data_IF_173210787696
#
_entry.id   IF_173210787696
#
_cell.length_a   1.000
_cell.length_b   1.000
_cell.length_c   1.000
_cell.angle_alpha   90.00
_cell.angle_beta   90.00
_cell.angle_gamma   90.00
#
_symmetry.space_group_name_H-M   'P 1'
#
loop_
_entity.id
_entity.type
_entity.pdbx_description
1 polymer ?
#
# COMPACT_ATOMS: atom_id res chain seq x y z
N UNK A 1 7.14 -27.68 -7.48
CA UNK A 1 6.69 -26.52 -7.32
C UNK A 1 6.74 -25.39 -5.65
N UNK A 2 7.61 -24.85 -5.68
CA UNK A 2 7.70 -24.05 -4.41
C UNK A 2 7.06 -23.26 -3.72
N UNK A 3 6.15 -23.31 -2.80
CA UNK A 3 5.44 -22.43 -2.56
C UNK A 3 5.76 -20.94 -2.41
N UNK A 4 5.41 -20.11 -2.72
CA UNK A 4 5.45 -18.62 -3.04
C UNK A 4 5.25 -18.54 -1.45
N UNK A 5 6.32 -17.80 -1.11
CA UNK A 5 5.87 -17.35 0.37
C UNK A 5 6.05 -15.52 0.02
N UNK A 6 4.53 -15.27 0.28
CA UNK A 6 4.44 -13.83 0.51
C UNK A 6 4.98 -13.17 1.40
N UNK A 7 6.01 -12.53 0.88
CA UNK A 7 6.75 -11.98 2.61
C UNK A 7 5.41 -11.48 3.80
N UNK A 8 5.56 -11.95 4.86
CA UNK A 8 4.54 -11.30 6.07
C UNK A 8 5.27 -9.98 5.91
N UNK A 9 4.77 -9.12 5.43
CA UNK A 9 5.03 -7.70 6.07
C UNK A 9 4.31 -6.34 5.44
N UNK A 10 3.81 -6.51 4.43
CA UNK A 10 2.46 -5.38 3.92
C UNK A 10 1.07 -5.76 3.80
N UNK A 11 0.88 -6.09 5.16
CA UNK A 11 -0.46 -5.93 5.68
C UNK A 11 -0.05 -4.13 6.60
N UNK A 12 0.23 -3.15 6.22
CA UNK A 12 -0.27 -2.33 6.96
C UNK A 12 -1.72 -2.00 7.04
N UNK A 13 -1.87 -2.55 8.26
CA UNK A 13 -3.33 -1.76 9.42
C UNK A 13 -3.27 -0.78 8.93
N UNK A 14 -3.47 0.38 8.69
CA UNK A 14 -3.64 1.81 9.07
C UNK A 14 -4.92 1.62 9.79
N UNK A 15 -4.71 1.58 11.38
CA UNK A 15 -5.87 2.07 12.28
C UNK A 15 -5.78 3.53 12.10
N UNK A 16 -7.00 3.91 11.41
CA UNK A 16 -7.42 4.99 11.55
C UNK A 16 -7.99 5.31 12.89
N UNK A 17 -7.53 6.16 13.73
CA UNK A 17 -7.98 6.29 15.02
C UNK A 17 -8.66 7.28 14.79
N UNK A 18 -10.10 7.58 14.93
CA UNK A 18 -10.92 8.43 14.68
C UNK A 18 -10.87 9.13 16.11
N UNK A 19 -10.29 10.13 16.17
CA UNK A 19 -10.69 11.33 17.17
C UNK A 19 -11.47 13.03 16.98
N UNK A 20 -11.86 13.22 17.51
CA UNK A 20 -12.34 13.72 17.14
C UNK A 20 -11.95 15.72 17.58
N UNK A 21 -11.59 16.46 16.08
CA UNK A 21 -10.71 17.02 16.21
C UNK A 21 -11.17 18.47 16.70
N UNK A 22 -10.30 19.04 17.55
CA UNK A 22 -10.66 20.62 17.59
C UNK A 22 -9.75 20.96 16.54
N UNK A 23 -10.48 22.72 15.90
CA UNK A 23 -9.77 22.87 15.10
C UNK A 23 -9.07 23.78 15.61
N UNK A 24 -7.70 23.74 15.51
CA UNK A 24 -6.19 24.14 15.52
C UNK A 24 -5.44 23.89 13.92
N UNK A 25 -5.12 24.72 13.60
CA UNK A 25 -4.46 24.76 12.35
C UNK A 25 -2.86 24.20 12.80
N UNK A 26 -2.78 23.08 12.41
CA UNK A 26 -1.62 22.84 12.67
C UNK A 26 -0.44 22.99 11.60
N UNK A 27 0.70 23.67 11.75
CA UNK A 27 1.73 24.47 11.16
C UNK A 27 1.97 23.38 10.37
N UNK A 28 2.18 24.10 8.81
CA UNK A 28 2.03 23.12 7.29
C UNK A 28 3.40 22.37 7.07
N UNK A 29 4.39 23.02 8.25
CA UNK A 29 5.69 22.74 8.32
C UNK A 29 6.54 21.83 9.15
N UNK A 30 5.07 21.28 9.81
CA UNK A 30 5.92 19.93 10.70
C UNK A 30 5.92 18.84 9.96
N UNK A 31 7.34 18.54 10.75
CA UNK A 31 7.62 16.71 10.68
C UNK A 31 7.08 15.76 11.39
N UNK A 32 5.87 14.82 11.40
CA UNK A 32 5.15 14.22 12.58
C UNK A 32 5.82 13.11 11.93
N UNK A 33 6.46 12.60 13.70
CA UNK A 33 7.02 10.65 13.43
C UNK A 33 5.56 10.31 14.22
N UNK A 34 5.73 9.24 13.56
CA UNK A 34 4.45 7.84 14.26
C UNK A 34 5.34 6.37 14.51
N UNK A 35 5.17 5.43 15.34
CA UNK A 35 5.88 3.93 15.36
C UNK A 35 4.88 3.15 15.86
N UNK A 36 4.94 2.25 15.16
CA UNK A 36 4.14 1.18 14.87
C UNK A 36 5.09 0.10 15.72
N UNK A 37 4.27 -0.96 16.65
CA UNK A 37 5.02 -2.15 17.26
C UNK A 37 4.01 -3.00 16.51
N UNK A 38 5.09 -4.06 16.29
CA UNK A 38 4.64 -5.71 15.21
C UNK A 38 4.70 -6.76 16.47
N UNK A 39 3.36 -7.67 16.45
CA UNK A 39 3.78 -8.75 17.03
C UNK A 39 5.09 -9.93 17.13
N UNK A 40 5.88 -9.47 16.14
CA UNK A 40 7.32 -10.36 16.13
C UNK A 40 8.32 -9.85 16.52
N UNK A 41 7.94 -8.41 17.82
CA UNK A 41 8.66 -7.29 18.29
C UNK A 41 9.50 -6.75 17.21
N UNK A 42 9.47 -6.70 15.91
CA UNK A 42 9.78 -5.76 14.84
C UNK A 42 8.52 -4.27 14.91
N UNK A 43 9.66 -3.21 14.73
CA UNK A 43 8.80 -1.60 14.67
C UNK A 43 9.27 -1.25 13.77
N UNK A 44 8.13 -0.25 13.27
CA UNK A 44 8.27 0.76 12.16
C UNK A 44 7.73 2.01 12.62
N UNK A 45 8.72 2.76 12.31
CA UNK A 45 8.79 4.13 12.24
C UNK A 45 8.61 4.91 11.15
N UNK A 46 7.85 6.06 11.26
CA UNK A 46 6.98 6.92 9.98
C UNK A 46 7.51 7.91 10.32
N UNK A 47 8.37 8.38 9.13
CA UNK A 47 8.61 10.35 9.18
C UNK A 47 7.94 11.06 8.12
N UNK A 48 7.06 11.48 9.05
CA UNK A 48 6.20 12.91 6.88
C UNK A 48 6.87 14.17 7.22
N UNK A 49 7.16 14.21 6.65
CA UNK A 49 7.46 15.67 5.76
C UNK A 49 6.43 16.35 5.10
N UNK A 50 5.51 17.17 4.97
CA UNK A 50 4.41 17.36 4.32
C UNK A 50 5.28 18.86 3.30
N UNK A 51 6.00 19.30 3.96
CA UNK A 51 6.48 20.35 2.78
C UNK A 51 7.06 19.46 1.42
N UNK A 52 7.43 18.63 1.75
CA UNK A 52 8.08 18.05 0.64
C UNK A 52 7.08 17.08 0.28
N UNK A 53 6.02 16.46 0.54
CA UNK A 53 5.35 16.08 -0.08
C UNK A 53 5.92 13.86 0.26
N UNK A 54 6.85 13.77 1.43
CA UNK A 54 7.24 12.30 1.31
C UNK A 54 6.78 12.09 2.49
N UNK A 55 7.30 11.05 2.83
CA UNK A 55 7.08 10.08 3.81
C UNK A 55 8.24 9.01 3.77
N UNK A 56 8.64 8.57 4.81
CA UNK A 56 10.04 7.20 5.07
C UNK A 56 9.32 6.06 6.44
N UNK A 57 9.22 5.25 6.26
CA UNK A 57 9.17 3.75 6.87
C UNK A 57 10.36 2.87 7.01
N UNK A 58 10.53 3.42 8.09
CA UNK A 58 11.58 2.39 8.42
C UNK A 58 11.72 0.98 9.89
N UNK A 59 11.35 0.25 8.80
CA UNK A 59 11.17 -1.41 9.72
C UNK A 59 12.44 -1.97 10.40
N UNK A 60 12.45 -2.16 11.72
CA UNK A 60 13.69 -2.85 12.18
C UNK A 60 12.96 -3.89 12.91
N UNK A 61 13.71 -5.02 12.62
CA UNK A 61 14.02 -6.06 13.71
C UNK A 61 14.05 -5.61 15.41
N UNK A 62 13.45 -6.99 16.28
CA UNK A 62 13.89 -6.65 17.45
C UNK A 62 15.06 -6.50 18.09
N UNK A 63 16.37 -6.62 17.34
CA UNK A 63 17.74 -6.20 17.74
C UNK A 63 18.06 -4.81 16.91
N UNK A 64 17.10 -4.31 16.38
CA UNK A 64 17.29 -2.87 16.05
C UNK A 64 18.44 -2.92 13.99
N UNK A 65 18.09 -4.00 14.05
CA UNK A 65 18.89 -4.19 12.24
C UNK A 65 17.89 -3.34 11.59
N UNK A 66 17.54 -2.78 10.55
CA UNK A 66 16.80 -2.25 9.09
C UNK A 66 16.83 -3.55 8.83
N UNK A 67 15.47 -3.99 8.65
CA UNK A 67 14.78 -5.00 7.59
C UNK A 67 14.56 -4.34 6.29
N UNK A 68 13.92 -3.06 6.20
CA UNK A 68 12.70 -2.76 5.37
C UNK A 68 12.94 -0.78 5.45
N UNK A 69 13.11 -0.23 4.37
CA UNK A 69 12.71 0.95 4.07
C UNK A 69 11.79 1.34 3.14
N UNK A 70 11.07 1.92 3.14
CA UNK A 70 9.75 3.06 2.61
C UNK A 70 9.44 3.85 2.03
N UNK A 71 10.22 4.68 1.14
CA UNK A 71 10.21 5.71 0.50
C UNK A 71 8.75 6.02 0.11
N UNK A 72 8.04 7.15 0.66
CA UNK A 72 6.45 7.30 -0.20
C UNK A 72 6.82 8.94 -0.88
N UNK A 73 6.04 9.07 -1.89
CA UNK A 73 5.52 10.36 -2.03
C UNK A 73 3.78 10.70 -1.44
N UNK A 74 3.56 11.54 -1.72
CA UNK A 74 2.27 12.04 -0.82
C UNK A 74 1.50 12.28 -2.10
N UNK A 75 0.31 12.48 -2.24
CA UNK A 75 -0.55 13.62 -2.80
C UNK A 75 -1.00 14.40 -2.35
N UNK A 76 -1.48 15.41 -2.82
CA UNK A 76 -2.28 16.58 -2.10
C UNK A 76 -3.16 16.38 -1.00
N UNK A 77 -3.67 15.15 -0.81
CA UNK A 77 -4.39 15.10 0.28
C UNK A 77 -3.42 14.54 1.36
N UNK A 78 -1.96 14.39 1.59
CA UNK A 78 -1.16 14.17 2.49
C UNK A 78 -1.12 12.03 2.58
N UNK A 79 -1.64 11.52 1.24
CA UNK A 79 -2.06 10.18 1.12
C UNK A 79 -0.92 9.90 0.77
N UNK A 80 -0.51 8.25 0.80
CA UNK A 80 0.28 7.86 -0.21
C UNK A 80 0.33 7.42 -1.29
N UNK A 81 1.05 7.98 -2.19
CA UNK A 81 0.77 7.70 -4.00
C UNK A 81 1.28 7.11 -4.25
N UNK A 82 2.85 6.95 -3.83
CA UNK A 82 3.85 5.63 -4.55
C UNK A 82 4.75 5.69 -3.31
N UNK A 83 4.99 4.34 -3.10
CA UNK A 83 5.91 3.47 -2.12
C UNK A 83 7.11 3.01 -3.43
N UNK A 84 8.37 3.18 -2.49
CA UNK A 84 9.88 2.25 -3.04
C UNK A 84 10.15 1.71 -1.98
N UNK A 85 10.04 0.04 -2.03
CA UNK A 85 10.60 -0.76 -0.84
C UNK A 85 11.72 -0.68 -1.08
N UNK A 86 12.60 -0.50 -0.09
CA UNK A 86 14.42 -1.28 0.07
C UNK A 86 14.54 -2.22 0.55
N UNK A 87 15.35 -3.27 0.33
CA UNK A 87 15.52 -4.11 1.42
C UNK A 87 17.04 -3.01 2.83
N UNK A 88 17.66 -3.71 3.37
CA UNK A 88 18.89 -3.44 4.28
C UNK A 88 20.07 -3.20 3.73
N UNK A 89 20.32 -3.68 2.19
CA UNK A 89 21.16 -3.19 1.21
C UNK A 89 20.79 -2.05 0.75
N UNK A 90 19.70 -1.35 0.87
CA UNK A 90 19.52 -0.10 -0.31
C UNK A 90 18.83 -0.26 -1.27
N UNK A 91 18.79 -1.14 -1.40
CA UNK A 91 17.86 -1.76 -3.36
C UNK A 91 16.76 -1.51 -3.22
N UNK A 92 16.69 -1.23 -3.92
CA UNK A 92 14.76 -1.05 -4.29
C UNK A 92 14.45 -2.72 -5.17
N UNK A 93 13.46 -2.76 -3.86
CA UNK A 93 12.62 -4.31 -4.42
C UNK A 93 11.54 -4.47 -5.26
N UNK A 94 11.06 -3.80 -4.55
CA UNK A 94 9.41 -2.90 -4.92
C UNK A 94 8.53 -1.77 -4.95
N UNK A 95 7.99 -1.79 -6.06
CA UNK A 95 7.17 0.02 -6.31
C UNK A 95 6.13 -0.20 -5.92
N UNK A 96 5.22 0.45 -5.09
CA UNK A 96 4.09 0.44 -5.11
C UNK A 96 3.33 1.45 -5.37
N UNK A 97 2.14 0.97 -6.22
CA UNK A 97 0.90 2.55 -6.68
C UNK A 97 -0.51 2.59 -5.71
N UNK A 98 -1.15 3.45 -5.21
CA UNK A 98 -2.18 3.53 -4.20
C UNK A 98 -2.95 4.17 -5.03
N UNK A 99 -4.26 3.67 -5.25
CA UNK A 99 -5.47 4.61 -5.59
C UNK A 99 -6.62 4.35 -5.00
N UNK A 100 -7.09 5.51 -4.65
CA UNK A 100 -8.09 5.93 -3.13
C UNK A 100 -9.50 6.30 -4.00
N UNK A 101 -10.90 6.39 -3.19
CA UNK A 101 -12.06 6.41 -4.10
C UNK A 101 -12.16 7.92 -3.38
N UNK A 102 -13.40 8.45 -3.46
CA UNK A 102 -13.65 9.94 -2.72
C UNK A 102 -14.07 10.01 -1.48
N UNK A 103 -14.08 8.99 -0.86
CA UNK A 103 -13.94 9.05 0.35
C UNK A 103 -12.27 9.04 1.34
N UNK A 104 -11.46 8.39 0.39
CA UNK A 104 -10.05 8.56 1.01
C UNK A 104 -9.77 7.24 1.22
N UNK A 105 -10.69 6.04 0.91
CA UNK A 105 -10.35 4.49 1.07
C UNK A 105 -9.26 3.87 0.30
N UNK A 106 -8.13 3.30 0.58
CA UNK A 106 -7.36 2.83 -0.96
C UNK A 106 -8.29 1.72 -1.29
N UNK A 107 -8.70 2.07 -2.86
CA UNK A 107 -9.12 0.64 -3.77
C UNK A 107 -8.01 -0.01 -4.12
N UNK A 108 -7.09 0.38 -4.59
CA UNK A 108 -6.53 -0.29 -5.19
C UNK A 108 -4.79 -0.26 -5.18
N UNK A 109 -3.72 -1.07 -4.88
CA UNK A 109 -2.26 -1.39 -4.69
C UNK A 109 -1.54 -2.04 -5.80
N UNK A 110 -1.10 -1.29 -6.85
CA UNK A 110 -0.24 -2.27 -7.53
C UNK A 110 0.95 -2.31 -7.60
N UNK A 111 1.56 -3.50 -7.56
CA UNK A 111 3.10 -3.69 -6.53
C UNK A 111 3.84 -4.18 -7.87
N UNK A 112 5.04 -3.41 -8.42
CA UNK A 112 5.69 -3.88 -9.50
C UNK A 112 7.22 -3.94 -9.10
N UNK A 113 7.75 -4.77 -9.58
CA UNK A 113 9.46 -5.21 -9.40
C UNK A 113 10.37 -3.53 -9.90
N UNK A 114 11.41 -3.36 -9.13
CA UNK A 114 12.61 -2.64 -9.33
C UNK A 114 12.57 -1.80 -10.72
N UNK A 115 12.19 -2.40 -11.84
CA UNK A 115 12.08 -2.33 -13.35
C UNK A 115 10.96 -1.92 -13.56
N UNK A 116 9.77 -1.93 -12.51
CA UNK A 116 8.61 -1.75 -13.00
C UNK A 116 7.58 -2.63 -13.81
N UNK A 117 8.38 -3.93 -13.64
CA UNK A 117 7.73 -4.92 -13.61
C UNK A 117 6.15 -5.20 -13.41
N UNK A 118 4.72 -5.19 -13.54
CA UNK A 118 3.96 -5.43 -12.87
C UNK A 118 3.88 -6.87 -11.88
N UNK A 119 3.99 -7.01 -10.65
CA UNK A 119 3.83 -8.19 -10.23
C UNK A 119 2.44 -8.88 -9.71
N UNK A 120 1.92 -7.77 -8.85
CA UNK A 120 0.89 -8.00 -8.24
C UNK A 120 -0.36 -6.74 -8.37
N UNK A 121 -1.33 -6.84 -8.43
CA UNK A 121 -2.48 -5.89 -8.10
C UNK A 121 -3.09 -6.35 -6.81
N UNK A 122 -3.95 -5.57 -5.89
CA UNK A 122 -4.18 -5.67 -4.53
C UNK A 122 -5.26 -4.62 -4.53
N UNK A 123 -6.55 -5.74 -4.36
CA UNK A 123 -8.14 -4.68 -4.59
C UNK A 123 -8.71 -4.89 -3.18
N UNK A 124 -8.33 -3.70 -2.69
CA UNK A 124 -9.27 -3.34 -1.76
C UNK A 124 -10.95 -3.62 -0.92
N UNK A 125 -11.61 -4.23 -0.24
CA UNK A 125 -13.23 -4.05 -0.31
C UNK A 125 -13.60 -3.27 1.20
N UNK A 126 -14.64 -2.97 1.05
CA UNK A 126 -15.20 -1.79 2.06
C UNK A 126 -17.08 -2.44 2.36
N UNK A 127 -17.21 -2.23 3.35
CA UNK A 127 -18.76 -1.85 3.57
C UNK A 127 -18.99 -1.03 3.73
N UNK A 128 -20.53 -0.59 4.25
CA UNK A 128 -21.23 0.61 3.63
C UNK A 128 -20.69 1.78 4.87
N UNK A 129 -20.13 1.67 5.94
CA UNK A 129 -19.80 1.76 7.10
C UNK A 129 -17.93 2.18 6.74
N UNK A 130 -17.34 2.50 5.25
CA UNK A 130 -16.80 2.26 5.45
C UNK A 130 -15.28 1.56 5.99
N UNK A 131 -15.52 0.48 6.63
CA UNK A 131 -14.70 -0.70 7.20
C UNK A 131 -14.34 -1.37 6.27
N UNK A 132 -12.74 -1.54 6.08
CA UNK A 132 -12.40 -3.10 4.97
C UNK A 132 -12.69 -4.31 5.64
N UNK A 133 -13.46 -5.08 4.91
CA UNK A 133 -13.82 -6.44 4.89
C UNK A 133 -12.45 -7.17 4.57
N UNK A 134 -12.25 -7.21 3.57
CA UNK A 134 -11.03 -7.90 3.00
C UNK A 134 -10.45 -7.04 2.15
N UNK A 135 -9.66 -8.20 1.03
CA UNK A 135 -8.66 -7.75 -0.32
C UNK A 135 -9.25 -9.03 -1.35
N UNK A 136 -8.11 -8.67 -1.94
CA UNK A 136 -8.21 -9.37 -3.34
C UNK A 136 -6.76 -9.40 -3.99
N UNK A 137 -6.37 -10.30 -4.17
CA UNK A 137 -4.63 -10.02 -5.07
C UNK A 137 -5.01 -10.97 -6.07
N UNK A 138 -4.30 -10.44 -7.36
CA UNK A 138 -4.19 -10.50 -8.68
C UNK A 138 -3.44 -10.54 -9.06
N UNK A 139 -2.40 -11.46 -9.52
CA UNK A 139 -0.96 -11.61 -10.68
C UNK A 139 -1.01 -10.66 -11.45
N UNK A 140 -0.08 -10.49 -12.42
CA UNK A 140 0.42 -9.93 -13.80
C UNK A 140 -0.76 -9.85 -14.97
N UNK A 141 -1.07 -11.06 -14.88
CA UNK A 141 -2.04 -11.81 -15.61
C UNK A 141 -3.67 -11.47 -15.87
N UNK A 142 -3.57 -10.83 -14.47
CA UNK A 142 -5.01 -10.79 -14.00
C UNK A 142 -5.71 -11.57 -13.19
N UNK A 143 -4.86 -12.83 -13.14
CA UNK A 143 -5.81 -13.50 -12.53
C UNK A 143 -5.51 -13.50 -11.00
N UNK A 144 -6.66 -13.78 -10.32
CA UNK A 144 -7.03 -14.29 -9.09
C UNK A 144 -6.19 -15.19 -8.15
N UNK A 145 -5.01 -14.75 -6.96
CA UNK A 145 -4.03 -15.73 -6.74
C UNK A 145 -4.57 -15.70 -5.27
N UNK A 146 -4.89 -15.12 -4.48
CA UNK A 146 -5.21 -14.86 -2.81
C UNK A 146 -6.32 -14.29 -2.68
N UNK A 147 -7.46 -14.08 -1.69
CA UNK A 147 -8.30 -13.37 -1.01
C UNK A 147 -8.86 -13.62 0.43
N UNK A 148 -8.78 -12.41 0.95
CA UNK A 148 -9.13 -12.52 2.39
C UNK A 148 -10.68 -11.70 2.70
N UNK A 149 -11.50 -12.18 2.85
CA UNK A 149 -12.74 -12.28 3.80
C UNK A 149 -13.63 -10.66 2.51
N UNK A 150 -15.01 -9.97 2.30
CA UNK A 150 -15.53 -9.77 1.38
C UNK A 150 -16.47 -10.33 0.19
N UNK A 151 -17.42 -9.03 -0.35
CA UNK A 151 -18.41 -10.46 -1.07
C UNK A 151 -17.24 -10.53 -2.74
N UNK A 152 -17.91 -11.30 -3.24
CA UNK A 152 -16.80 -11.57 -4.61
C UNK A 152 -16.98 -10.29 -5.64
N UNK A 153 -15.47 -10.10 -5.96
CA UNK A 153 -15.33 -8.89 -6.71
C UNK A 153 -15.52 -9.42 -8.45
N UNK A 154 -16.43 -8.47 -8.98
CA UNK A 154 -17.40 -8.77 -9.95
C UNK A 154 -15.65 -8.29 -11.34
N UNK A 155 -14.84 -9.04 -11.88
CA UNK A 155 -14.15 -8.58 -12.55
C UNK A 155 -14.84 -7.85 -14.02
N UNK A 156 -14.89 -6.67 -14.44
CA UNK A 156 -14.89 -5.79 -15.34
C UNK A 156 -14.49 -7.20 -16.40
N UNK A 157 -15.15 -6.88 -17.75
CA UNK A 157 -14.68 -8.24 -19.01
C UNK A 157 -13.62 -6.85 -19.33
N UNK A 158 -12.27 -7.61 -19.53
CA UNK A 158 -11.54 -7.05 -20.27
C UNK A 158 -11.72 -6.65 -21.66
N UNK A 159 -11.07 -5.46 -21.81
CA UNK A 159 -11.51 -4.78 -23.12
C UNK A 159 -11.35 -5.95 -24.41
N UNK A 160 -12.27 -6.33 -24.64
CA UNK A 160 -12.22 -7.41 -26.08
C UNK A 160 -11.20 -6.91 -27.39
N UNK A 161 -10.12 -7.32 -27.39
CA UNK A 161 -8.89 -6.81 -28.35
C UNK A 161 -10.10 -6.63 -29.61
N UNK A 162 -9.50 -5.59 -30.49
CA UNK A 162 -10.31 -5.26 -31.60
C UNK A 162 -10.31 -6.22 -32.88
N UNK A 163 -11.29 -6.28 -33.35
CA UNK A 163 -11.52 -7.45 -34.16
C UNK A 163 -10.91 -6.97 -35.46
N UNK A 164 -10.03 -7.34 -36.04
CA UNK A 164 -9.60 -7.27 -37.45
C UNK A 164 -10.58 -7.59 -38.31
N UNK A 165 -11.26 -6.30 -39.11
CA UNK A 165 -12.27 -6.35 -40.20
C UNK A 165 -11.58 -7.01 -41.62
N UNK A 166 -11.67 -8.32 -41.98
CA UNK A 166 -11.09 -8.74 -43.09
C UNK A 166 -11.55 -7.70 -44.27
N UNK A 167 -11.03 -7.01 -44.81
CA UNK A 167 -11.67 -6.56 -46.07
C UNK A 167 -11.06 -7.64 -47.32
#
# INVERSE_FOLDING_TARGET
MKPLRLAPGLACALLMLGGASAFGQAPTDAVRVTMSMHPDGSRTVYNFDNAQHTATATTTDPDGKVRETIRYQLDNAGRFSIGEVSGPDGRVRLKSRYKYDDAGHILEESQSAADGTLQHKIVYSYDSAGKQTGYSVFDASGKLVSRTGGPPVRQSPSPKPPQKTRR
#
